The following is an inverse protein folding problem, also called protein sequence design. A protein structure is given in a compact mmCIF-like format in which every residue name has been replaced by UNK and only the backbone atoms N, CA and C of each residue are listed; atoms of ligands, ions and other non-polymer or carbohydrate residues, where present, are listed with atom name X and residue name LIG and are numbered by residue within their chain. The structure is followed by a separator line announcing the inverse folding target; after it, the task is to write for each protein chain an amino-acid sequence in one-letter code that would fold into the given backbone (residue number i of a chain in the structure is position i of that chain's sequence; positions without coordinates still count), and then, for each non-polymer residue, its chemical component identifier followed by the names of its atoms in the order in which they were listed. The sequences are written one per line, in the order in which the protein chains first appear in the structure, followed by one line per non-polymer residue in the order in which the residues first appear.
data_IF_475690177462
#
_entry.id   IF_475690177462
#
_cell.length_a   1.000
_cell.length_b   1.000
_cell.length_c   1.000
_cell.angle_alpha   90.00
_cell.angle_beta   90.00
_cell.angle_gamma   90.00
#
_symmetry.space_group_name_H-M   'P 1'
#
loop_
_entity.id
_entity.type
_entity.pdbx_description
1 polymer ?
#
# COMPACT_ATOMS: atom_id res chain seq x y z
N UNK A 1 8.15 -8.18 -16.04
CA UNK A 1 7.18 -7.66 -17.02
C UNK A 1 7.19 -8.48 -18.38
N UNK A 2 6.53 -8.95 -19.09
CA UNK A 2 6.60 -9.60 -19.93
C UNK A 2 6.13 -8.84 -21.09
N UNK A 3 6.97 -8.90 -22.25
CA UNK A 3 6.66 -7.62 -23.56
C UNK A 3 6.95 -8.84 -24.54
N UNK A 4 6.01 -9.06 -25.19
CA UNK A 4 5.23 -10.12 -26.46
C UNK A 4 5.43 -9.41 -27.50
N UNK A 5 6.12 -10.35 -28.77
CA UNK A 5 6.40 -9.52 -29.87
C UNK A 5 5.35 -10.23 -30.68
N UNK A 6 4.53 -9.25 -31.04
CA UNK A 6 3.18 -9.75 -31.86
C UNK A 6 4.06 -10.55 -33.12
N UNK A 7 4.62 -10.07 -33.67
CA UNK A 7 5.01 -10.48 -35.40
C UNK A 7 6.05 -11.98 -35.29
N UNK A 8 6.59 -12.09 -33.86
CA UNK A 8 7.44 -13.47 -33.92
C UNK A 8 6.20 -14.47 -32.93
N UNK A 9 5.24 -13.99 -32.55
CA UNK A 9 4.70 -15.42 -32.49
C UNK A 9 3.56 -15.42 -33.72
N UNK A 10 2.96 -14.82 -34.15
CA UNK A 10 2.82 -14.59 -35.48
C UNK A 10 3.27 -15.94 -36.19
N UNK A 11 4.16 -15.42 -36.77
CA UNK A 11 5.06 -16.04 -37.52
C UNK A 11 5.65 -17.70 -36.73
N UNK A 12 5.85 -17.60 -35.45
CA UNK A 12 5.18 -19.30 -34.79
C UNK A 12 3.66 -19.98 -35.11
N UNK A 13 3.18 -19.65 -35.64
CA UNK A 13 1.22 -20.09 -35.23
C UNK A 13 0.61 -19.77 -33.79
N UNK A 14 0.92 -18.88 -33.16
CA UNK A 14 0.78 -18.62 -31.75
C UNK A 14 -0.11 -17.42 -31.59
N UNK A 15 -1.05 -17.30 -30.74
CA UNK A 15 -1.96 -16.17 -30.07
C UNK A 15 -1.32 -16.05 -28.97
N UNK A 16 -1.32 -14.55 -28.98
CA UNK A 16 -1.14 -13.80 -27.42
C UNK A 16 -2.53 -14.68 -26.27
N UNK A 17 -3.38 -15.52 -26.05
CA UNK A 17 -4.04 -16.62 -25.57
C UNK A 17 -3.00 -17.78 -25.19
N UNK A 18 -2.50 -18.44 -26.14
CA UNK A 18 -1.16 -19.37 -26.11
C UNK A 18 -0.78 -19.28 -25.02
N UNK A 19 0.48 -17.60 -25.53
CA UNK A 19 1.27 -17.16 -24.32
C UNK A 19 0.50 -17.15 -23.26
N UNK A 20 -0.58 -16.32 -22.53
CA UNK A 20 -0.80 -16.40 -21.60
C UNK A 20 -1.27 -18.32 -21.03
N UNK A 21 -1.89 -18.45 -21.64
CA UNK A 21 -2.43 -20.14 -21.04
C UNK A 21 -1.07 -20.98 -20.53
N UNK A 22 0.05 -20.84 -21.06
CA UNK A 22 1.41 -21.65 -21.14
C UNK A 22 1.86 -20.87 -19.93
N UNK A 23 2.32 -19.51 -19.66
CA UNK A 23 1.98 -18.84 -18.52
C UNK A 23 1.52 -19.02 -17.41
N UNK A 24 0.40 -19.42 -17.40
CA UNK A 24 -0.74 -19.70 -16.36
C UNK A 24 -0.06 -20.65 -15.41
N UNK A 25 -0.12 -22.01 -16.19
CA UNK A 25 0.61 -23.26 -16.07
C UNK A 25 1.91 -23.51 -16.02
N UNK A 26 2.57 -22.79 -15.98
CA UNK A 26 4.42 -22.62 -16.02
C UNK A 26 3.87 -22.35 -14.51
N UNK A 27 3.68 -21.39 -13.89
CA UNK A 27 3.54 -20.79 -12.31
C UNK A 27 2.51 -21.32 -11.32
N UNK A 28 2.14 -22.54 -11.36
CA UNK A 28 0.97 -23.11 -10.36
C UNK A 28 1.73 -23.96 -9.48
N UNK A 29 1.63 -23.32 -8.08
CA UNK A 29 1.62 -24.15 -7.12
C UNK A 29 0.63 -25.30 -6.68
N UNK A 30 0.64 -26.49 -6.97
CA UNK A 30 -0.35 -27.73 -6.58
C UNK A 30 0.51 -28.44 -6.09
N UNK A 31 -0.24 -29.49 -5.01
CA UNK A 31 0.40 -30.01 -4.08
C UNK A 31 1.02 -31.53 -5.13
N UNK A 32 2.15 -32.31 -4.59
CA UNK A 32 2.55 -33.00 -5.92
C UNK A 32 2.18 -34.54 -5.30
N UNK A 33 1.55 -34.80 -3.56
CA UNK A 33 0.89 -35.87 -3.12
C UNK A 33 2.37 -36.47 -2.48
N UNK A 34 1.73 -37.58 -1.86
CA UNK A 34 2.47 -38.13 -0.66
C UNK A 34 2.89 -39.31 -1.11
N UNK A 35 4.19 -39.91 -0.61
CA UNK A 35 4.79 -41.18 -0.30
C UNK A 35 4.54 -41.88 1.22
N UNK A 36 4.05 -42.83 0.91
CA UNK A 36 3.73 -43.90 2.43
C UNK A 36 4.58 -44.84 2.56
N UNK A 37 5.37 -44.84 3.60
CA UNK A 37 6.23 -45.76 3.92
C UNK A 37 6.09 -46.94 4.90
N UNK A 38 6.49 -47.61 5.33
CA UNK A 38 5.55 -48.78 5.86
C UNK A 38 5.29 -48.16 8.05
N UNK A 39 6.21 -46.66 7.82
CA UNK A 39 6.52 -46.23 9.22
C UNK A 39 6.21 -44.34 9.19
N UNK A 40 5.91 -44.24 8.07
CA UNK A 40 6.67 -42.56 7.54
C UNK A 40 5.34 -42.37 6.30
N UNK A 41 4.85 -41.28 6.49
CA UNK A 41 4.91 -40.41 4.80
C UNK A 41 5.31 -39.27 4.52
N UNK A 42 6.20 -38.82 3.26
CA UNK A 42 6.44 -38.11 2.93
C UNK A 42 6.02 -37.27 2.23
N UNK A 43 5.64 -35.91 1.94
CA UNK A 43 5.17 -35.24 1.29
C UNK A 43 6.39 -34.65 0.02
N UNK A 44 6.00 -34.93 -0.81
CA UNK A 44 6.60 -34.71 -2.03
C UNK A 44 6.11 -32.72 -2.11
N UNK A 45 7.08 -32.11 -2.13
CA UNK A 45 6.96 -30.37 -2.50
C UNK A 45 8.18 -30.05 -3.64
N UNK A 46 7.19 -29.83 -4.70
CA UNK A 46 7.93 -28.96 -5.91
C UNK A 46 7.20 -28.11 -5.87
N UNK A 47 8.48 -26.65 -5.51
CA UNK A 47 7.95 -25.51 -6.07
C UNK A 47 7.84 -25.19 -7.18
N UNK A 48 6.69 -24.76 -8.30
CA UNK A 48 7.33 -24.93 -9.64
C UNK A 48 7.00 -23.43 -10.06
N UNK A 49 6.73 -22.40 -8.96
CA UNK A 49 6.76 -20.91 -9.06
C UNK A 49 7.72 -20.40 -9.45
N UNK A 50 8.08 -19.36 -10.36
CA UNK A 50 8.86 -18.63 -11.18
C UNK A 50 8.71 -17.30 -10.29
N UNK A 51 10.40 -17.14 -9.57
CA UNK A 51 9.81 -15.99 -8.93
C UNK A 51 11.24 -14.99 -9.26
N UNK A 52 11.71 -14.95 -10.19
CA UNK A 52 12.54 -14.45 -11.37
C UNK A 52 11.98 -14.27 -13.10
N UNK A 53 12.01 -12.88 -13.29
CA UNK A 53 12.37 -13.06 -14.99
C UNK A 53 13.02 -14.10 -15.61
N UNK A 54 14.00 -14.60 -15.73
CA UNK A 54 14.85 -15.19 -16.41
C UNK A 54 14.24 -16.89 -15.96
N UNK A 55 13.50 -17.16 -15.41
CA UNK A 55 12.82 -18.25 -15.23
C UNK A 55 11.68 -18.45 -16.24
N UNK A 56 11.26 -17.09 -16.11
CA UNK A 56 10.19 -16.98 -17.46
C UNK A 56 10.57 -17.23 -18.44
N UNK A 57 11.84 -16.55 -18.94
CA UNK A 57 12.61 -16.61 -20.02
C UNK A 57 12.49 -18.24 -20.87
N UNK A 58 12.88 -18.82 -20.04
CA UNK A 58 12.85 -20.62 -20.31
C UNK A 58 11.82 -21.36 -20.30
N UNK A 59 10.59 -21.02 -20.45
CA UNK A 59 9.23 -21.10 -20.33
C UNK A 59 8.66 -22.03 -21.31
N UNK A 60 8.54 -23.26 -21.93
CA UNK A 60 8.33 -23.51 -23.16
C UNK A 60 6.59 -23.08 -23.22
N UNK A 61 6.98 -22.70 -24.81
CA UNK A 61 5.25 -22.22 -25.32
C UNK A 61 4.42 -22.86 -25.61
N UNK A 62 5.30 -23.57 -26.96
CA UNK A 62 4.72 -24.20 -27.69
C UNK A 62 5.55 -25.39 -27.95
N UNK A 63 5.16 -26.26 -28.70
CA UNK A 63 6.07 -27.25 -29.31
C UNK A 63 5.99 -27.43 -31.08
N UNK A 64 6.90 -27.25 -31.87
CA UNK A 64 6.71 -27.40 -33.26
C UNK A 64 7.77 -27.98 -34.13
N UNK A 65 7.15 -29.00 -34.88
CA UNK A 65 8.28 -29.93 -35.59
C UNK A 65 9.01 -30.42 -34.64
N UNK A 66 8.57 -30.74 -32.93
CA UNK A 66 9.78 -31.64 -32.46
C UNK A 66 11.34 -30.80 -31.35
N UNK A 67 10.98 -29.45 -31.69
CA UNK A 67 11.59 -28.12 -30.70
C UNK A 67 10.35 -27.48 -30.06
N UNK A 68 11.00 -26.97 -28.78
CA UNK A 68 10.08 -25.97 -28.35
C UNK A 68 10.57 -24.67 -28.49
N UNK A 69 9.61 -24.20 -28.56
CA UNK A 69 9.83 -22.41 -28.62
C UNK A 69 9.24 -21.97 -27.07
N UNK A 70 10.43 -21.24 -26.92
CA UNK A 70 10.59 -20.62 -25.21
C UNK A 70 9.82 -19.20 -25.28
N UNK A 71 9.46 -18.67 -24.54
CA UNK A 71 9.45 -17.31 -24.15
C UNK A 71 10.07 -16.06 -24.75
N UNK A 72 11.32 -16.89 -24.60
CA UNK A 72 12.31 -15.92 -24.92
C UNK A 72 12.93 -15.82 -26.11
N UNK A 73 12.26 -16.78 -27.38
CA UNK A 73 12.20 -16.89 -28.60
C UNK A 73 11.00 -15.66 -29.44
N UNK A 74 10.02 -15.57 -28.58
CA UNK A 74 8.78 -14.25 -28.88
C UNK A 74 8.45 -13.61 -27.89
N UNK A 75 9.23 -13.34 -26.77
CA UNK A 75 8.85 -12.29 -26.01
C UNK A 75 10.28 -11.76 -25.18
N UNK A 76 10.20 -10.48 -25.04
CA UNK A 76 11.50 -9.51 -24.06
C UNK A 76 10.89 -10.08 -22.78
N UNK A 77 11.67 -10.94 -21.79
CA UNK A 77 11.04 -11.11 -20.69
C UNK A 77 11.98 -10.09 -19.13
N UNK A 78 11.79 -8.44 -18.96
CA UNK A 78 12.26 -8.02 -18.20
C UNK A 78 11.64 -7.52 -16.65
N UNK A 79 13.00 -7.93 -15.42
CA UNK A 79 12.63 -7.63 -14.50
C UNK A 79 12.79 -6.09 -14.09
N UNK A 80 11.29 -5.35 -13.89
CA UNK A 80 11.05 -4.11 -13.70
C UNK A 80 10.31 -4.12 -12.91
N UNK A 81 9.73 -2.63 -12.70
CA UNK A 81 8.82 -2.10 -11.74
C UNK A 81 7.46 -2.53 -12.16
N UNK A 82 6.28 -2.66 -11.10
CA UNK A 82 5.03 -3.26 -11.62
C UNK A 82 4.44 -1.79 -12.57
N UNK A 83 5.04 -0.84 -12.41
CA UNK A 83 4.12 0.26 -13.14
C UNK A 83 5.44 1.10 -13.02
N UNK A 84 5.82 1.63 -14.74
CA UNK A 84 7.40 2.34 -14.74
C UNK A 84 6.29 3.77 -15.31
N UNK A 85 4.87 4.29 -15.01
CA UNK A 85 4.37 5.54 -15.67
C UNK A 85 4.00 6.12 -14.42
N UNK A 86 4.44 5.50 -13.27
CA UNK A 86 3.95 6.37 -12.60
C UNK A 86 5.12 6.75 -11.41
N UNK A 87 5.31 8.03 -11.33
CA UNK A 87 6.53 9.03 -10.62
C UNK A 87 6.08 9.71 -9.68
N UNK A 88 6.75 10.04 -8.41
CA UNK A 88 6.03 10.73 -7.28
C UNK A 88 7.65 11.53 -7.11
N UNK A 89 7.95 12.90 -6.70
CA UNK A 89 8.38 13.57 -6.19
C UNK A 89 7.98 14.56 -5.20
N UNK A 90 8.46 14.38 -3.84
CA UNK A 90 8.72 15.41 -2.29
C UNK A 90 9.86 16.27 -2.51
N UNK A 91 9.73 17.91 -2.48
CA UNK A 91 10.31 19.01 -2.43
C UNK A 91 11.74 18.39 -3.73
N UNK A 92 11.33 18.04 -4.64
CA UNK A 92 12.28 17.89 -5.91
C UNK A 92 13.25 16.62 -5.76
N UNK A 93 12.91 15.97 -4.97
CA UNK A 93 13.15 14.85 -4.50
C UNK A 93 12.47 13.49 -4.99
N UNK A 94 13.02 12.05 -5.50
CA UNK A 94 11.95 11.36 -5.85
C UNK A 94 11.33 10.49 -4.81
N UNK A 95 10.32 10.20 -5.03
CA UNK A 95 9.64 9.75 -3.39
C UNK A 95 8.59 8.94 -3.66
N UNK A 96 8.35 7.82 -2.89
CA UNK A 96 6.81 6.91 -2.85
C UNK A 96 5.76 7.95 -2.15
N UNK A 97 5.04 7.82 -2.78
CA UNK A 97 3.66 8.30 -2.01
C UNK A 97 2.58 7.53 -1.54
N UNK A 98 2.63 7.46 0.09
CA UNK A 98 1.59 7.03 0.65
C UNK A 98 0.05 7.60 0.90
N UNK A 99 -0.64 7.54 -0.01
CA UNK A 99 -2.32 8.25 0.30
C UNK A 99 -3.20 7.44 1.42
N UNK A 100 -3.35 8.11 2.48
CA UNK A 100 -4.24 7.72 3.16
C UNK A 100 -5.62 8.43 3.58
N UNK A 101 -6.68 7.28 3.46
CA UNK A 101 -7.95 7.66 3.38
C UNK A 101 -8.96 7.34 4.51
N UNK A 102 -9.60 8.66 4.82
CA UNK A 102 -10.75 8.12 6.04
C UNK A 102 -11.40 7.05 5.56
N UNK A 103 -11.96 6.30 6.17
CA UNK A 103 -13.39 5.79 5.78
C UNK A 103 -14.28 6.19 6.16
N UNK A 104 -15.68 6.09 5.15
CA UNK A 104 -16.42 6.70 5.63
C UNK A 104 -17.06 6.68 7.10
N UNK A 105 -18.16 8.13 7.87
CA UNK A 105 -17.80 7.94 9.02
C UNK A 105 -17.12 8.05 10.51
N UNK A 106 -15.68 7.57 9.96
CA UNK A 106 -14.38 7.70 10.94
C UNK A 106 -14.14 9.18 11.33
N UNK A 107 -13.73 9.26 12.55
CA UNK A 107 -13.25 10.42 12.91
C UNK A 107 -11.99 10.51 12.74
N UNK A 108 -12.18 11.73 11.98
CA UNK A 108 -10.47 12.43 11.14
C UNK A 108 -9.41 12.69 12.09
N UNK A 109 -9.92 13.05 13.69
CA UNK A 109 -8.85 13.71 14.37
C UNK A 109 -8.43 12.16 14.78
N UNK A 110 -9.22 11.23 15.29
CA UNK A 110 -8.91 10.04 15.90
C UNK A 110 -7.82 9.18 15.36
N UNK A 111 -8.26 9.34 13.98
CA UNK A 111 -7.42 8.38 13.26
C UNK A 111 -6.10 8.81 13.10
N UNK A 112 -6.36 9.82 12.40
CA UNK A 112 -4.58 10.93 12.19
C UNK A 112 -3.93 10.62 13.67
N UNK A 113 -4.62 10.86 14.84
CA UNK A 113 -3.70 10.59 16.28
C UNK A 113 -3.16 9.13 16.22
N UNK A 114 -3.84 8.27 15.80
CA UNK A 114 -3.68 6.91 15.83
C UNK A 114 -2.55 6.05 14.89
N UNK A 115 -2.45 7.14 14.03
CA UNK A 115 -1.72 6.98 12.29
C UNK A 115 -0.60 7.84 12.74
N UNK A 116 -0.05 9.17 13.67
CA UNK A 116 0.86 9.45 14.23
C UNK A 116 1.40 8.79 15.55
N UNK A 117 1.01 8.18 16.39
CA UNK A 117 1.22 7.36 17.42
C UNK A 117 2.10 6.30 16.56
N UNK A 118 2.06 5.70 15.80
CA UNK A 118 2.37 4.39 14.95
C UNK A 118 3.61 4.57 14.16
N UNK A 119 4.01 6.22 13.62
CA UNK A 119 5.01 6.83 12.62
C UNK A 119 6.42 6.20 13.46
N UNK A 120 6.45 7.27 14.76
CA UNK A 120 7.96 6.05 15.25
C UNK A 120 8.14 4.71 15.44
N UNK A 121 7.27 4.06 15.55
CA UNK A 121 7.33 2.51 14.94
C UNK A 121 7.90 1.86 14.12
N UNK A 122 7.05 2.63 12.91
CA UNK A 122 7.31 2.12 11.42
C UNK A 122 8.26 2.82 11.37
N UNK A 123 8.88 4.00 11.90
CA UNK A 123 10.51 4.77 11.35
C UNK A 123 11.30 3.78 11.60
N UNK A 124 11.42 3.04 12.56
CA UNK A 124 12.50 2.26 13.29
C UNK A 124 12.07 1.03 12.91
N UNK A 125 10.98 -0.02 12.02
CA UNK A 125 11.15 -0.65 11.07
C UNK A 125 11.34 -0.50 9.83
N UNK A 126 12.14 1.26 9.49
CA UNK A 126 12.74 0.97 8.03
C UNK A 126 14.27 1.13 8.18
N UNK A 127 14.78 0.67 6.95
CA UNK A 127 16.26 0.84 6.81
C UNK A 127 16.86 2.15 6.99
N UNK A 128 17.83 2.08 7.40
CA UNK A 128 18.67 3.90 7.61
C UNK A 128 18.31 4.56 6.42
N UNK A 129 18.58 3.69 5.29
CA UNK A 129 18.32 4.88 4.22
C UNK A 129 17.05 4.87 3.60
N UNK A 130 16.09 4.90 3.91
CA UNK A 130 14.71 5.43 4.21
C UNK A 130 14.12 6.62 5.33
N UNK A 131 14.01 7.39 4.79
CA UNK A 131 13.30 8.98 5.47
C UNK A 131 11.83 8.50 5.14
N UNK A 132 10.76 8.42 6.20
CA UNK A 132 9.52 8.80 6.41
C UNK A 132 9.13 10.18 6.64
N UNK A 133 8.16 10.94 6.30
CA UNK A 133 7.91 11.99 6.46
C UNK A 133 6.45 12.43 5.87
N UNK A 134 5.64 13.37 7.11
CA UNK A 134 4.29 13.45 6.50
C UNK A 134 4.40 14.82 5.26
N UNK A 135 4.07 14.62 4.24
CA UNK A 135 3.96 15.56 3.50
C UNK A 135 2.65 16.48 3.19
N UNK A 136 1.54 16.08 4.09
CA UNK A 136 0.43 16.58 3.69
C UNK A 136 -0.93 16.53 5.22
N UNK A 137 -0.54 16.96 5.76
CA UNK A 137 -2.18 16.58 6.70
C UNK A 137 -3.41 17.68 6.89
N UNK A 138 -4.70 17.11 6.04
CA UNK A 138 -5.70 18.02 6.07
C UNK A 138 -6.38 18.27 7.64
N UNK A 139 -5.43 17.58 8.57
CA UNK A 139 -6.16 17.84 9.99
C UNK A 139 -5.58 19.25 10.88
N UNK A 140 -4.99 19.38 10.24
CA UNK A 140 -4.33 20.82 10.95
C UNK A 140 -5.10 21.80 11.20
N UNK A 141 -5.84 21.97 9.90
CA UNK A 141 -6.95 23.36 10.05
C UNK A 141 -7.99 23.11 10.88
N UNK A 142 -8.64 21.37 10.62
CA UNK A 142 -9.70 21.29 11.58
C UNK A 142 -9.33 21.36 13.45
N UNK A 143 -8.27 20.74 13.90
CA UNK A 143 -7.69 21.20 15.12
C UNK A 143 -7.78 22.51 15.55
N UNK A 144 -7.14 23.44 14.33
CA UNK A 144 -6.87 25.28 15.11
C UNK A 144 -7.94 25.47 15.18
N UNK A 145 -9.45 25.09 14.46
CA UNK A 145 -10.69 26.06 14.41
C UNK A 145 -11.31 25.10 15.76
N UNK A 146 -10.74 23.74 15.96
CA UNK A 146 -11.69 23.02 17.67
C UNK A 146 -11.06 24.65 18.91
N UNK A 147 -9.72 24.22 18.65
CA UNK A 147 -8.66 25.06 19.51
C UNK A 147 -9.57 26.56 19.96
N UNK A 148 -9.57 26.96 18.83
CA UNK A 148 -9.83 28.85 18.46
C UNK A 148 -11.61 28.71 19.47
N UNK A 149 -12.50 27.45 18.88
CA UNK A 149 -13.55 27.68 19.53
C UNK A 149 -13.86 27.53 21.34
N UNK A 150 -12.93 26.58 21.46
CA UNK A 150 -12.46 25.95 22.62
C UNK A 150 -11.60 27.43 23.32
N UNK A 151 -11.45 28.13 22.93
CA UNK A 151 -10.89 29.56 23.71
C UNK A 151 -11.63 30.57 23.78
N UNK A 152 -12.24 30.36 22.66
CA UNK A 152 -13.13 32.09 22.54
C UNK A 152 -14.24 31.15 23.48
N UNK A 153 -14.70 30.14 23.91
CA UNK A 153 -15.63 29.52 24.76
C UNK A 153 -15.26 29.92 26.28
N UNK A 154 -14.15 29.81 26.34
CA UNK A 154 -13.63 29.94 27.57
C UNK A 154 -13.58 31.50 28.09
N UNK A 155 -13.05 32.53 27.23
CA UNK A 155 -13.22 33.42 27.20
C UNK A 155 -14.58 34.34 27.28
N UNK A 156 -15.06 33.82 26.56
CA UNK A 156 -17.02 34.13 26.63
C UNK A 156 -17.57 33.86 28.75
N UNK A 157 -17.15 33.05 28.67
CA UNK A 157 -17.68 32.35 30.40
C UNK A 157 -16.98 33.10 31.03
N UNK A 158 -15.66 33.54 31.04
CA UNK A 158 -14.52 34.32 31.79
C UNK A 158 -15.53 35.50 31.94
N UNK A 159 -16.05 36.23 30.20
CA UNK A 159 -15.78 37.48 30.38
C UNK A 159 -17.62 37.33 31.03
N UNK A 160 -18.11 36.78 31.14
CA UNK A 160 -19.68 36.87 31.42
C UNK A 160 -19.58 36.87 33.09
N UNK A 161 -18.69 35.80 33.79
CA UNK A 161 -18.59 36.00 35.07
C UNK A 161 -18.53 37.28 35.39
N UNK A 162 -17.37 37.86 34.84
CA UNK A 162 -16.44 39.09 35.36
C UNK A 162 -17.66 39.70 34.97
N UNK A 163 -18.58 40.06 33.99
CA UNK A 163 -19.60 41.09 33.85
C UNK A 163 -20.81 41.11 35.31
N UNK A 164 -20.98 39.99 35.62
CA UNK A 164 -21.85 39.54 36.10
C UNK A 164 -21.67 40.31 38.06
N UNK A 165 -20.24 39.59 38.27
CA UNK A 165 -19.67 40.34 39.38
C UNK A 165 -19.63 41.53 39.76
N UNK A 166 -19.18 42.27 38.51
CA UNK A 166 -19.17 43.79 38.19
C UNK A 166 -20.62 44.93 38.97
N UNK A 167 -21.27 43.93 38.29
CA UNK A 167 -23.12 44.22 38.82
C UNK A 167 -23.24 43.98 40.42
N UNK A 168 -23.21 42.63 40.57
CA UNK A 168 -23.93 41.91 41.57
C UNK A 168 -22.69 42.73 43.23
N UNK A 169 -21.62 42.74 42.87
CA UNK A 169 -20.28 43.19 43.79
C UNK A 169 -20.59 41.91 45.27
N UNK A 170 -20.39 41.01 44.81
CA UNK A 170 -21.06 40.28 45.59
C UNK A 170 -20.83 38.34 45.18
N UNK A 171 -19.66 38.06 45.58
CA UNK A 171 -18.79 36.83 45.38
C UNK A 171 -19.92 35.89 44.84
N UNK A 172 -20.82 35.49 45.61
CA UNK A 172 -21.33 34.63 46.39
C UNK A 172 -22.87 34.58 45.08
N UNK A 173 -23.33 35.87 44.37
CA UNK A 173 -24.59 36.39 44.19
C UNK A 173 -24.21 35.48 42.71
N UNK A 174 -22.62 35.37 41.95
CA UNK A 174 -22.30 35.55 40.62
C UNK A 174 -21.96 33.79 40.25
N UNK A 175 -21.80 32.91 41.44
CA UNK A 175 -21.64 31.40 40.93
C UNK A 175 -22.75 30.67 41.13
N UNK A 176 -24.41 31.14 41.83
CA UNK A 176 -25.09 29.97 41.55
C UNK A 176 -25.85 30.31 40.18
N UNK A 177 -25.85 31.13 39.61
CA UNK A 177 -26.90 31.24 37.67
C UNK A 177 -25.83 30.14 37.08
N UNK A 178 -24.80 30.14 37.67
CA UNK A 178 -23.83 29.90 36.17
C UNK A 178 -23.82 28.10 36.18
#
# INVERSE_FOLDING_TARGET
RIQVDPAAIANQGLTLEDVRSALTQANVNGPKGTVDAASQSFTIGANDQLSDADGYRNTIISYKGGAPVRLGDVARVVDGVENDQLAAWANGKPAVLLDVRRQPGANIVQTVDSIKKLLPELRDLLPANVHLDVFADRTVTIRASVEDVEFTLMLTIGLVIAVIFVFLRRLWATVIPS
#
